data_IF_021222367539
#
_entry.id   IF_021222367539
#
_cell.length_a   1.000
_cell.length_b   1.000
_cell.length_c   1.000
_cell.angle_alpha   90.00
_cell.angle_beta   90.00
_cell.angle_gamma   90.00
#
_symmetry.space_group_name_H-M   'P 1'
#
loop_
_entity.id
_entity.type
_entity.pdbx_description
1 polymer ?
#
# COMPACT_ATOMS: atom_id res chain seq x y z
N UNK A 1 -93.53 -36.70 -27.92
CA UNK A 1 -91.95 -36.66 -28.76
C UNK A 1 -91.68 -38.30 -28.76
N UNK A 2 -91.68 -38.29 -29.89
CA UNK A 2 -91.75 -39.84 -30.32
C UNK A 2 -90.06 -40.24 -30.33
N UNK A 3 -89.59 -41.27 -30.15
CA UNK A 3 -88.21 -42.01 -29.81
C UNK A 3 -87.59 -41.30 -31.26
N UNK A 4 -88.34 -41.51 -32.75
CA UNK A 4 -87.62 -40.97 -33.46
C UNK A 4 -87.05 -39.64 -34.11
N UNK A 5 -88.48 -38.84 -33.48
CA UNK A 5 -87.99 -37.27 -33.47
C UNK A 5 -87.44 -36.56 -32.23
N UNK A 6 -86.26 -37.36 -31.28
CA UNK A 6 -85.41 -37.52 -29.97
C UNK A 6 -84.53 -37.56 -31.15
N UNK A 7 -84.03 -39.21 -32.03
CA UNK A 7 -82.62 -39.44 -32.89
C UNK A 7 -82.53 -38.86 -33.81
N UNK A 8 -83.63 -37.93 -34.43
CA UNK A 8 -83.09 -37.15 -35.35
C UNK A 8 -83.08 -36.02 -35.10
N UNK A 9 -83.26 -34.98 -34.21
CA UNK A 9 -82.99 -34.50 -33.43
C UNK A 9 -81.44 -34.35 -32.64
N UNK A 10 -81.10 -35.51 -32.38
CA UNK A 10 -79.83 -35.89 -32.26
C UNK A 10 -78.75 -35.95 -33.19
N UNK A 11 -79.13 -36.22 -34.04
CA UNK A 11 -78.42 -36.40 -35.41
C UNK A 11 -78.28 -35.02 -36.00
N UNK A 12 -79.64 -34.40 -35.76
CA UNK A 12 -79.27 -32.70 -36.27
C UNK A 12 -78.47 -32.11 -35.98
N UNK A 13 -78.35 -31.98 -34.44
CA UNK A 13 -77.77 -31.10 -33.57
C UNK A 13 -76.57 -31.87 -32.80
N UNK A 14 -76.46 -33.11 -32.81
CA UNK A 14 -75.45 -33.61 -32.52
C UNK A 14 -73.94 -33.18 -32.88
N UNK A 15 -73.73 -33.04 -34.41
CA UNK A 15 -72.35 -32.66 -34.62
C UNK A 15 -72.26 -30.66 -34.22
N UNK A 16 -73.03 -30.10 -33.96
CA UNK A 16 -73.10 -28.55 -33.40
C UNK A 16 -72.69 -29.02 -31.85
N UNK A 17 -73.10 -29.82 -31.04
CA UNK A 17 -73.41 -29.71 -29.60
C UNK A 17 -71.62 -30.36 -29.60
N UNK A 18 -71.01 -31.34 -30.26
CA UNK A 18 -69.72 -31.73 -30.64
C UNK A 18 -68.63 -30.45 -30.70
N UNK A 19 -69.00 -29.54 -31.84
CA UNK A 19 -68.29 -28.39 -32.34
C UNK A 19 -68.45 -27.32 -30.90
N UNK A 20 -69.83 -26.68 -30.55
CA UNK A 20 -69.40 -26.39 -29.60
C UNK A 20 -68.49 -26.61 -28.01
N UNK A 21 -68.37 -28.50 -27.71
CA UNK A 21 -67.77 -29.24 -27.03
C UNK A 21 -66.20 -28.38 -27.22
N UNK A 22 -66.12 -28.64 -28.58
CA UNK A 22 -64.97 -28.73 -28.81
C UNK A 22 -64.03 -27.15 -28.45
N UNK A 23 -64.91 -26.59 -29.41
CA UNK A 23 -64.58 -24.41 -29.06
C UNK A 23 -64.55 -24.25 -27.14
N UNK A 24 -65.05 -24.74 -26.44
CA UNK A 24 -65.10 -24.43 -25.18
C UNK A 24 -63.58 -25.22 -24.74
N UNK A 25 -63.42 -26.17 -25.16
CA UNK A 25 -62.32 -26.98 -24.57
C UNK A 25 -61.07 -26.21 -25.08
N UNK A 26 -61.10 -25.70 -26.48
CA UNK A 26 -59.56 -24.99 -27.17
C UNK A 26 -59.60 -23.49 -26.62
N UNK A 27 -60.76 -22.87 -26.43
CA UNK A 27 -60.96 -21.68 -25.59
C UNK A 27 -60.16 -21.73 -24.22
N UNK A 28 -60.58 -22.87 -23.14
CA UNK A 28 -59.95 -23.50 -21.96
C UNK A 28 -58.47 -23.32 -22.44
N UNK A 29 -58.19 -23.93 -22.98
CA UNK A 29 -57.03 -24.76 -23.45
C UNK A 29 -55.43 -23.21 -23.68
N UNK A 30 -56.85 -21.89 -24.55
CA UNK A 30 -56.17 -21.32 -24.81
C UNK A 30 -55.47 -20.43 -23.22
N UNK A 31 -56.82 -19.97 -22.32
CA UNK A 31 -56.73 -19.70 -21.44
C UNK A 31 -55.70 -20.05 -20.17
N UNK A 32 -55.20 -20.89 -20.32
CA UNK A 32 -54.53 -21.63 -19.63
C UNK A 32 -53.01 -21.69 -20.07
N UNK A 33 -52.94 -21.46 -21.43
CA UNK A 33 -51.72 -21.21 -22.04
C UNK A 33 -51.47 -19.54 -22.21
N UNK A 34 -52.48 -18.72 -22.47
CA UNK A 34 -52.16 -17.50 -21.47
C UNK A 34 -51.94 -16.91 -20.47
N UNK A 35 -52.50 -17.44 -19.47
CA UNK A 35 -51.52 -17.73 -17.72
C UNK A 35 -50.67 -17.75 -17.98
N UNK A 36 -49.86 -19.17 -18.12
CA UNK A 36 -48.07 -19.48 -18.14
C UNK A 36 -47.66 -18.62 -18.94
N UNK A 37 -47.84 -18.32 -19.89
CA UNK A 37 -47.36 -17.25 -20.62
C UNK A 37 -46.90 -15.83 -19.87
N UNK A 38 -48.00 -15.25 -18.93
CA UNK A 38 -48.03 -14.12 -18.52
C UNK A 38 -47.07 -14.53 -17.13
N UNK A 39 -47.31 -15.62 -16.56
CA UNK A 39 -46.58 -15.90 -15.54
C UNK A 39 -44.91 -15.94 -16.00
N UNK A 40 -44.91 -16.28 -16.81
CA UNK A 40 -43.19 -16.29 -17.72
C UNK A 40 -42.67 -15.31 -17.80
N UNK A 41 -43.61 -14.02 -18.06
CA UNK A 41 -43.21 -12.82 -18.60
C UNK A 41 -43.30 -12.13 -17.32
N UNK A 42 -43.97 -12.48 -16.43
CA UNK A 42 -43.63 -11.44 -15.10
C UNK A 42 -42.46 -11.86 -14.55
N UNK A 43 -42.09 -13.08 -14.12
CA UNK A 43 -40.59 -13.78 -13.98
C UNK A 43 -39.84 -13.14 -14.50
N UNK A 44 -39.79 -13.19 -15.75
CA UNK A 44 -38.60 -12.49 -16.71
C UNK A 44 -38.39 -11.18 -16.03
N UNK A 45 -39.65 -10.47 -16.15
CA UNK A 45 -39.25 -8.84 -16.00
C UNK A 45 -38.96 -8.55 -14.91
N UNK A 46 -39.19 -9.47 -13.57
CA UNK A 46 -39.19 -9.11 -12.07
C UNK A 46 -37.42 -9.94 -12.08
N UNK A 47 -36.90 -10.75 -12.46
CA UNK A 47 -35.45 -11.02 -13.04
C UNK A 47 -34.62 -9.82 -13.37
N UNK A 48 -35.34 -9.11 -14.60
CA UNK A 48 -34.68 -7.85 -14.71
C UNK A 48 -34.44 -7.10 -14.01
N UNK A 49 -35.06 -6.55 -13.49
CA UNK A 49 -35.26 -5.49 -12.44
C UNK A 49 -34.28 -5.98 -11.40
N UNK A 50 -34.59 -7.10 -10.80
CA UNK A 50 -33.50 -7.25 -10.11
C UNK A 50 -32.24 -7.63 -10.32
N UNK A 51 -31.59 -7.74 -11.55
CA UNK A 51 -30.53 -7.34 -12.65
C UNK A 51 -29.60 -5.81 -12.74
N UNK A 52 -30.98 -4.96 -12.68
CA UNK A 52 -30.90 -3.89 -13.06
C UNK A 52 -30.63 -3.27 -11.56
N UNK A 53 -31.19 -3.67 -10.58
CA UNK A 53 -30.72 -3.01 -9.07
C UNK A 53 -29.31 -3.44 -8.59
N UNK A 54 -29.22 -4.95 -8.94
CA UNK A 54 -27.65 -5.50 -8.89
C UNK A 54 -26.39 -4.25 -9.48
N UNK A 55 -27.36 -4.66 -10.89
CA UNK A 55 -25.96 -3.21 -11.94
C UNK A 55 -25.65 -1.88 -11.43
N UNK A 56 -27.09 -1.28 -10.91
CA UNK A 56 -27.40 0.07 -9.77
C UNK A 56 -26.16 -0.25 -8.95
N UNK A 57 -25.96 -0.57 -8.01
CA UNK A 57 -25.28 -0.81 -7.05
C UNK A 57 -23.57 -1.30 -7.01
N UNK A 58 -24.01 -1.87 -8.21
CA UNK A 58 -22.02 -2.05 -8.49
C UNK A 58 -21.39 -0.79 -9.33
N UNK A 59 -22.23 -0.46 -9.89
CA UNK A 59 -22.16 1.10 -10.46
C UNK A 59 -21.87 2.18 -9.49
N UNK A 60 -22.50 2.35 -8.47
CA UNK A 60 -22.31 2.97 -7.11
C UNK A 60 -21.25 3.16 -6.62
N UNK A 61 -21.23 1.77 -6.36
CA UNK A 61 -19.54 1.17 -5.25
C UNK A 61 -18.10 1.65 -6.31
N UNK A 62 -18.53 1.13 -7.62
CA UNK A 62 -17.31 1.65 -8.51
C UNK A 62 -17.19 3.56 -8.42
N UNK A 63 -18.34 4.00 -8.31
CA UNK A 63 -17.76 5.33 -8.20
C UNK A 63 -17.14 5.64 -7.11
N UNK A 64 -18.08 5.38 -6.02
CA UNK A 64 -17.45 5.55 -4.78
C UNK A 64 -15.44 5.23 -4.48
N UNK A 65 -15.62 3.81 -5.23
CA UNK A 65 -13.92 3.77 -5.35
C UNK A 65 -13.47 4.95 -6.21
N UNK A 66 -13.41 4.95 -7.44
CA UNK A 66 -13.18 6.40 -8.18
C UNK A 66 -13.01 7.80 -7.73
N UNK A 67 -14.00 8.16 -6.52
CA UNK A 67 -13.77 9.46 -6.29
C UNK A 67 -13.39 8.69 -4.78
N UNK A 68 -12.81 7.69 -4.25
CA UNK A 68 -11.94 7.79 -3.10
C UNK A 68 -10.19 8.09 -3.78
N UNK A 69 -10.13 6.98 -4.92
CA UNK A 69 -9.01 7.16 -5.62
C UNK A 69 -8.84 8.90 -6.19
N UNK A 70 -9.39 9.55 -6.31
CA UNK A 70 -9.33 10.86 -7.10
C UNK A 70 -8.98 11.53 -5.98
N UNK A 71 -9.32 11.32 -4.75
CA UNK A 71 -9.16 12.29 -3.42
C UNK A 71 -7.96 11.95 -3.15
N UNK A 72 -7.39 10.53 -3.23
CA UNK A 72 -6.37 10.27 -2.87
C UNK A 72 -5.17 10.75 -3.81
N UNK A 73 -5.60 10.76 -4.78
CA UNK A 73 -4.44 11.35 -5.89
C UNK A 73 -4.60 13.11 -6.17
N UNK A 74 -5.91 13.66 -5.71
CA UNK A 74 -5.64 14.89 -5.41
C UNK A 74 -5.03 15.61 -4.17
N UNK A 75 -4.84 14.71 -3.46
CA UNK A 75 -4.02 14.43 -1.80
C UNK A 75 -2.34 14.63 -1.89
N UNK A 76 -1.96 14.15 -2.95
CA UNK A 76 -0.52 14.23 -3.57
C UNK A 76 -0.43 15.58 -3.85
N UNK A 77 0.38 16.02 -3.19
CA UNK A 77 0.75 17.87 -3.28
C UNK A 77 1.69 17.58 -4.38
N UNK A 78 0.86 18.32 -5.58
CA UNK A 78 1.70 18.61 -7.42
C UNK A 78 3.27 19.74 -6.72
N UNK A 79 4.22 18.55 -6.67
CA UNK A 79 5.48 19.09 -6.80
C UNK A 79 5.42 20.33 -8.21
N UNK A 80 5.54 21.52 -7.45
CA UNK A 80 5.87 22.74 -8.22
C UNK A 80 7.24 22.52 -8.86
N UNK A 81 7.83 23.28 -9.69
CA UNK A 81 9.26 23.04 -10.51
C UNK A 81 10.20 23.32 -9.56
N UNK A 82 10.01 24.51 -8.49
CA UNK A 82 10.68 25.30 -7.30
C UNK A 82 11.20 23.68 -6.52
N UNK A 83 10.02 23.25 -5.89
CA UNK A 83 9.84 21.89 -4.88
C UNK A 83 10.80 21.30 -5.86
N UNK A 84 10.89 20.54 -6.89
CA UNK A 84 11.77 19.75 -7.93
C UNK A 84 13.15 20.17 -7.41
N UNK A 85 12.87 21.46 -7.79
CA UNK A 85 14.73 21.85 -7.66
C UNK A 85 15.07 21.79 -6.61
N UNK A 86 14.63 21.87 -5.46
CA UNK A 86 14.74 21.92 -4.16
C UNK A 86 15.66 20.46 -3.50
N UNK A 87 14.25 19.64 -3.94
CA UNK A 87 15.15 18.38 -3.90
C UNK A 87 15.79 17.59 -4.92
N UNK A 88 16.45 17.44 -5.89
CA UNK A 88 17.32 17.26 -6.72
C UNK A 88 18.28 18.30 -6.04
N UNK A 89 18.36 19.42 -5.08
CA UNK A 89 19.57 19.88 -4.83
C UNK A 89 20.04 19.57 -3.11
N UNK A 90 18.99 19.07 -2.53
CA UNK A 90 19.10 18.05 -1.51
C UNK A 90 19.56 17.09 -1.82
N UNK A 91 19.01 15.93 -2.41
CA UNK A 91 19.48 14.39 -2.82
C UNK A 91 21.40 15.21 -3.21
N UNK A 92 21.58 16.00 -3.99
CA UNK A 92 22.73 16.03 -4.36
C UNK A 92 23.77 16.46 -2.95
N UNK A 93 23.23 17.40 -2.20
CA UNK A 93 23.82 17.63 -1.18
C UNK A 93 24.22 16.16 -0.24
N UNK A 94 22.92 15.27 -0.06
CA UNK A 94 23.00 14.03 1.07
C UNK A 94 24.28 13.25 0.09
N UNK A 95 23.94 12.79 -1.25
CA UNK A 95 24.81 12.47 -2.13
C UNK A 95 26.35 12.62 -1.60
N UNK A 96 26.66 14.09 -2.11
CA UNK A 96 28.22 14.97 -1.37
C UNK A 96 28.76 13.98 0.07
N UNK A 97 27.64 14.75 1.21
CA UNK A 97 27.63 14.27 2.28
C UNK A 97 28.39 13.08 2.62
N UNK A 98 27.66 12.33 2.31
CA UNK A 98 27.72 10.48 2.03
C UNK A 98 29.01 10.00 1.38
N UNK A 99 29.23 10.27 0.59
CA UNK A 99 30.23 10.31 -0.26
C UNK A 99 31.76 10.78 0.51
N UNK A 100 32.04 11.28 1.13
CA UNK A 100 32.80 12.68 1.56
C UNK A 100 33.30 11.49 3.11
N UNK A 101 31.75 11.41 3.40
CA UNK A 101 32.01 10.79 4.97
C UNK A 101 32.58 9.20 5.06
N UNK A 102 31.95 8.68 3.88
CA UNK A 102 32.81 7.19 3.39
C UNK A 102 34.05 6.88 2.85
N UNK A 103 34.65 8.33 2.03
CA UNK A 103 36.02 8.39 1.38
C UNK A 103 36.89 8.61 2.57
N UNK A 104 36.49 9.06 3.65
CA UNK A 104 37.38 9.86 4.72
C UNK A 104 37.38 8.70 6.17
N UNK A 105 36.50 7.83 6.13
CA UNK A 105 36.08 7.09 7.39
C UNK A 105 37.06 5.75 6.76
N UNK A 106 36.82 5.23 5.39
CA UNK A 106 37.55 4.28 4.61
C UNK A 106 36.14 3.13 4.80
N UNK A 107 35.04 3.68 5.55
CA UNK A 107 33.78 2.91 5.14
C UNK A 107 33.32 2.25 3.49
N UNK A 108 33.15 0.72 3.70
CA UNK A 108 32.20 0.41 2.23
C UNK A 108 31.04 0.63 2.20
N UNK A 109 30.42 1.25 3.04
CA UNK A 109 29.04 1.83 2.54
C UNK A 109 28.62 2.91 3.76
N UNK A 110 28.38 4.65 3.26
CA UNK A 110 27.55 5.09 3.90
C UNK A 110 26.04 5.31 3.70
N UNK A 111 25.16 5.25 4.39
CA UNK A 111 23.53 5.57 4.30
C UNK A 111 23.10 6.25 5.12
N UNK A 112 21.87 7.01 4.20
CA UNK A 112 20.90 8.20 4.98
C UNK A 112 19.47 7.04 5.51
N UNK A 113 18.66 6.59 6.47
CA UNK A 113 18.02 6.07 6.57
C UNK A 113 17.33 7.00 7.26
N UNK A 114 15.85 7.76 6.85
CA UNK A 114 15.07 8.72 7.24
C UNK A 114 13.68 8.05 7.98
N UNK A 115 13.05 8.62 8.87
CA UNK A 115 12.41 8.27 9.59
C UNK A 115 10.80 8.90 8.55
N UNK A 116 9.75 8.05 8.63
CA UNK A 116 8.26 8.83 7.98
C UNK A 116 7.18 7.89 8.65
N UNK A 117 6.22 8.79 8.85
CA UNK A 117 4.67 7.99 8.61
C UNK A 117 3.96 7.28 7.87
N UNK A 118 4.17 5.54 8.43
CA UNK A 118 4.01 4.64 7.18
C UNK A 118 2.27 4.68 7.33
N UNK A 119 1.66 5.28 7.75
CA UNK A 119 -0.36 5.27 7.99
C UNK A 119 -0.01 4.87 9.62
N UNK A 120 -1.84 4.71 9.48
CA UNK A 120 -1.92 3.97 11.03
C UNK A 120 -2.55 2.64 10.89
N UNK A 121 -1.76 1.97 11.93
CA UNK A 121 -2.62 0.41 12.52
C UNK A 121 -4.15 0.13 12.69
N UNK A 122 -4.78 -0.79 12.71
CA UNK A 122 -6.16 -0.73 12.83
C UNK A 122 -6.51 0.01 14.47
N UNK A 123 -5.55 -0.22 15.74
CA UNK A 123 -5.74 0.74 16.94
C UNK A 123 -5.24 1.64 16.57
N UNK A 124 -5.39 2.95 15.13
CA UNK A 124 -4.99 4.00 15.28
C UNK A 124 -3.56 4.49 15.88
N UNK A 125 -2.85 3.68 15.77
CA UNK A 125 -1.35 4.10 16.18
C UNK A 125 -0.31 4.04 15.03
N UNK A 126 0.09 5.29 14.58
CA UNK A 126 1.14 5.53 13.62
C UNK A 126 1.76 4.22 13.66
N UNK A 127 2.30 4.05 12.34
CA UNK A 127 3.02 2.81 12.00
C UNK A 127 4.81 3.76 11.74
N UNK A 128 5.49 3.88 12.57
CA UNK A 128 6.41 4.56 12.68
C UNK A 128 7.70 3.56 11.31
N UNK A 129 7.86 4.33 10.41
CA UNK A 129 8.43 3.62 9.20
C UNK A 129 10.31 4.60 8.73
N UNK A 130 10.79 3.11 8.48
CA UNK A 130 11.97 3.61 7.60
C UNK A 130 12.07 3.57 6.38
N UNK A 131 13.16 4.62 5.55
CA UNK A 131 13.41 4.38 4.30
C UNK A 131 14.40 4.64 4.16
N UNK A 132 15.44 3.81 2.96
CA UNK A 132 16.87 4.64 3.09
C UNK A 132 16.32 5.82 1.26
N UNK A 133 17.30 6.86 2.10
CA UNK A 133 16.93 8.22 1.15
C UNK A 133 17.78 7.99 0.24
N UNK A 134 19.33 7.88 0.47
CA UNK A 134 20.54 7.74 0.21
C UNK A 134 21.63 7.25 1.07
N UNK A 135 22.47 6.59 -0.61
CA UNK A 135 23.39 5.32 -0.11
C UNK A 135 24.95 5.96 -1.36
N UNK A 136 25.72 5.27 -0.80
CA UNK A 136 26.87 5.52 -1.25
C UNK A 136 28.15 3.84 -0.71
N UNK A 137 28.31 3.70 -2.05
CA UNK A 137 29.24 2.10 -1.94
C UNK A 137 30.57 2.22 -2.24
N UNK A 138 31.39 1.50 -1.86
CA UNK A 138 32.38 1.05 -2.38
C UNK A 138 32.27 0.32 -3.66
N UNK A 139 33.24 -0.09 -4.42
CA UNK A 139 33.11 -1.03 -5.92
C UNK A 139 32.83 -2.20 -6.17
N UNK A 140 32.98 -2.58 -4.33
CA UNK A 140 33.14 -4.08 -4.22
C UNK A 140 31.61 -4.54 -3.77
N UNK A 141 30.58 -3.29 -2.95
CA UNK A 141 29.65 -3.41 -2.17
C UNK A 141 28.05 -3.02 -3.07
N UNK A 142 27.39 -4.01 -3.22
CA UNK A 142 25.76 -3.81 -3.87
C UNK A 142 25.20 -2.49 -3.00
N UNK A 143 24.14 -2.06 -3.98
CA UNK A 143 23.12 -1.50 -3.23
C UNK A 143 21.68 -2.20 -2.17
N UNK A 144 21.95 -1.48 -1.11
CA UNK A 144 20.57 -2.19 -0.66
C UNK A 144 19.18 -0.86 -0.66
N UNK A 145 19.64 0.52 -0.86
CA UNK A 145 18.50 1.16 -1.19
C UNK A 145 17.13 1.39 -1.75
N UNK A 146 16.86 -0.05 -2.65
CA UNK A 146 15.97 -0.56 -3.36
C UNK A 146 15.20 -1.30 -2.61
N UNK A 147 15.85 -2.74 -2.01
CA UNK A 147 15.29 -3.27 -0.83
C UNK A 147 14.65 -2.43 0.11
N UNK A 148 15.27 -1.72 1.02
CA UNK A 148 15.19 -1.28 2.24
C UNK A 148 14.01 0.30 2.21
N UNK A 149 13.16 -0.16 1.80
CA UNK A 149 11.67 1.27 1.55
C UNK A 149 10.54 1.05 2.80
N UNK A 150 10.48 1.72 2.80
CA UNK A 150 9.16 1.34 4.00
C UNK A 150 9.15 0.37 4.71
N UNK A 151 10.31 -0.07 5.27
CA UNK A 151 9.99 -0.68 6.32
C UNK A 151 10.22 -0.84 7.61
N UNK A 152 9.38 -1.81 8.81
CA UNK A 152 8.94 -1.42 10.45
C UNK A 152 10.20 -0.67 10.71
N UNK A 153 10.41 0.37 11.72
CA UNK A 153 10.95 0.70 12.76
C UNK A 153 11.42 -0.03 13.64
N UNK A 154 9.85 -1.00 13.99
CA UNK A 154 9.90 -1.82 15.29
C UNK A 154 11.24 -3.05 14.88
N UNK A 155 11.52 -2.95 14.18
CA UNK A 155 12.35 -4.35 13.18
C UNK A 155 14.25 -3.80 13.63
N UNK A 156 14.31 -2.73 14.16
CA UNK A 156 15.47 -2.18 14.17
C UNK A 156 15.15 -1.44 16.02
N UNK A 157 14.23 -1.76 16.88
CA UNK A 157 13.91 -1.38 17.58
C UNK A 157 15.16 -0.86 18.88
N UNK A 158 15.82 -1.61 19.41
CA UNK A 158 17.29 -1.82 20.00
C UNK A 158 18.39 -0.32 19.36
N UNK A 159 17.80 -0.69 18.41
CA UNK A 159 18.95 0.37 17.43
C UNK A 159 18.50 2.30 17.87
N UNK A 160 17.41 2.08 17.39
CA UNK A 160 16.19 3.68 17.71
C UNK A 160 16.91 4.05 19.21
N UNK A 161 16.22 2.90 20.33
CA UNK A 161 16.24 3.49 21.52
C UNK A 161 17.79 3.53 22.16
N UNK A 162 18.81 3.43 21.34
CA UNK A 162 20.20 3.91 21.53
C UNK A 162 20.41 4.86 20.83
N UNK A 163 19.84 5.40 19.60
CA UNK A 163 20.03 6.54 19.29
C UNK A 163 18.81 7.60 20.12
N UNK A 164 17.87 7.38 20.69
CA UNK A 164 16.83 8.44 20.35
C UNK A 164 17.66 8.49 22.51
N UNK A 165 18.48 7.90 23.11
CA UNK A 165 19.16 7.93 24.04
C UNK A 165 20.41 8.53 24.13
N UNK A 166 21.65 7.91 23.26
CA UNK A 166 23.03 8.38 23.32
C UNK A 166 23.27 8.51 21.71
N UNK A 167 22.38 9.27 21.05
CA UNK A 167 22.60 9.76 19.41
C UNK A 167 23.40 8.98 18.91
N UNK A 168 24.28 7.89 19.16
CA UNK A 168 25.17 6.86 18.26
C UNK A 168 25.31 6.00 18.76
N UNK A 169 25.24 4.74 17.67
CA UNK A 169 25.52 3.40 18.20
C UNK A 169 26.29 2.40 17.50
N UNK A 170 27.41 1.55 18.63
CA UNK A 170 28.21 1.19 17.56
C UNK A 170 28.31 0.00 17.56
N UNK A 171 28.60 -0.87 16.34
CA UNK A 171 28.73 -2.54 16.59
C UNK A 171 30.18 -2.85 16.49
N UNK A 172 31.05 -3.51 16.63
CA UNK A 172 32.35 -3.66 16.19
C UNK A 172 32.30 -5.15 15.29
N UNK A 173 31.54 -6.16 15.81
CA UNK A 173 31.08 -7.55 15.34
C UNK A 173 29.57 -7.28 15.09
N UNK A 174 29.64 -7.64 14.31
CA UNK A 174 27.96 -7.93 14.21
C UNK A 174 27.21 -9.23 13.86
N UNK A 175 28.17 -10.30 14.45
CA UNK A 175 28.03 -11.61 14.91
C UNK A 175 27.81 -12.09 16.27
N UNK A 176 28.60 -10.46 17.46
CA UNK A 176 28.12 -10.91 19.00
C UNK A 176 26.43 -9.40 18.72
N UNK A 177 26.27 -9.13 18.02
CA UNK A 177 24.86 -8.60 18.01
C UNK A 177 23.80 -9.33 18.79
N UNK A 178 23.22 -8.71 20.05
CA UNK A 178 22.25 -9.55 20.97
C UNK A 178 20.36 -9.12 19.93
N UNK A 179 20.46 -8.54 19.11
CA UNK A 179 19.61 -7.71 18.59
C UNK A 179 19.11 -8.79 17.55
N UNK A 180 18.38 -9.50 17.18
CA UNK A 180 18.33 -10.64 16.17
C UNK A 180 17.59 -10.04 15.05
N UNK A 181 17.27 -9.14 15.12
CA UNK A 181 16.44 -7.96 13.60
C UNK A 181 17.50 -7.45 12.82
N UNK A 182 18.27 -6.50 13.94
CA UNK A 182 19.24 -5.81 13.56
C UNK A 182 20.58 -6.22 12.95
N UNK A 183 20.79 -7.37 13.59
CA UNK A 183 21.79 -8.60 13.13
C UNK A 183 21.48 -8.73 11.56
N UNK A 184 20.21 -9.36 11.50
CA UNK A 184 19.86 -10.25 10.22
C UNK A 184 20.09 -8.95 9.00
N UNK A 185 19.76 -7.61 9.41
CA UNK A 185 19.30 -6.67 8.41
C UNK A 185 20.78 -6.36 8.30
N UNK A 186 21.97 -6.06 8.65
CA UNK A 186 23.62 -6.16 9.30
C UNK A 186 23.86 -7.15 7.98
N UNK A 187 23.54 -8.36 8.55
CA UNK A 187 24.40 -9.83 7.92
C UNK A 187 23.88 -9.80 6.00
N UNK A 188 22.53 -9.48 5.59
CA UNK A 188 21.84 -9.14 4.78
C UNK A 188 23.15 -7.89 3.88
N UNK A 189 23.22 -6.98 4.67
CA UNK A 189 23.94 -6.15 3.79
C UNK A 189 25.82 -6.06 4.36
N UNK A 190 25.74 -7.35 4.64
CA UNK A 190 27.71 -8.27 4.44
C UNK A 190 28.34 -7.26 5.10
N UNK A 191 27.76 -6.50 6.46
CA UNK A 191 28.52 -5.79 7.26
C UNK A 191 28.97 -6.57 8.23
N UNK A 192 30.01 -6.73 8.69
CA UNK A 192 31.29 -7.14 9.79
C UNK A 192 31.15 -6.55 10.55
N UNK A 193 31.14 -4.80 11.13
CA UNK A 193 30.94 -3.56 11.97
C UNK A 193 29.97 -2.53 11.52
N UNK A 194 29.33 -2.29 12.34
CA UNK A 194 28.85 -0.22 11.84
C UNK A 194 28.79 0.35 12.71
N UNK A 195 28.91 1.76 11.99
CA UNK A 195 28.47 2.79 13.22
C UNK A 195 26.61 2.97 12.58
N UNK A 196 26.12 3.86 14.12
CA UNK A 196 24.92 4.45 13.63
C UNK A 196 24.88 5.99 14.02
N UNK A 197 24.49 6.83 13.80
CA UNK A 197 24.37 8.42 14.40
C UNK A 197 22.91 8.80 13.93
N UNK A 198 22.17 9.47 15.24
CA UNK A 198 21.02 9.57 14.81
C UNK A 198 21.21 11.32 13.85
N UNK A 199 20.21 11.65 13.40
CA UNK A 199 20.05 12.93 12.56
C UNK A 199 18.85 13.37 13.34
N UNK A 200 19.40 14.34 14.47
CA UNK A 200 18.50 15.55 14.81
C UNK A 200 17.66 16.03 14.77
N UNK A 201 16.27 16.57 14.42
CA UNK A 201 15.81 17.70 14.93
C UNK A 201 16.04 18.77 15.69
N UNK A 202 17.01 19.68 15.78
CA UNK A 202 17.59 20.50 16.92
C UNK A 202 16.77 21.55 17.55
N UNK A 203 15.18 21.33 16.79
CA UNK A 203 14.29 22.46 17.10
C UNK A 203 13.01 21.89 18.21
N UNK A 204 13.01 20.50 17.41
CA UNK A 204 12.04 19.63 18.31
C UNK A 204 12.37 18.81 19.28
N UNK A 205 13.62 18.53 19.12
CA UNK A 205 14.73 17.54 19.78
C UNK A 205 14.49 15.93 19.72
N UNK A 206 13.82 15.89 18.16
CA UNK A 206 13.63 14.91 18.08
C UNK A 206 14.38 13.75 16.91
N UNK A 207 14.85 12.60 16.69
CA UNK A 207 15.65 11.76 15.99
C UNK A 207 14.86 11.96 14.55
N UNK A 208 14.63 12.28 13.14
CA UNK A 208 14.15 12.34 12.47
C UNK A 208 14.85 11.43 11.16
N UNK A 209 16.01 10.47 11.48
CA UNK A 209 16.27 9.50 11.19
C UNK A 209 18.03 9.12 11.39
N UNK A 210 18.64 8.62 11.23
CA UNK A 210 19.86 8.43 11.21
C UNK A 210 21.08 7.77 10.17
N UNK A 211 22.04 7.77 10.07
CA UNK A 211 23.10 7.36 9.12
C UNK A 211 23.78 6.08 9.97
N UNK A 212 23.96 5.47 8.53
CA UNK A 212 25.01 4.03 9.15
C UNK A 212 26.13 4.20 8.25
N UNK A 213 27.55 3.70 8.87
CA UNK A 213 28.64 3.65 8.09
C UNK A 213 28.91 1.79 8.25
N UNK A 214 28.85 1.66 7.63
CA UNK A 214 29.42 -0.22 7.71
C UNK A 214 31.08 -0.25 6.79
N UNK A 215 31.19 -1.07 7.89
CA UNK A 215 32.59 -2.02 7.43
C UNK A 215 32.03 -3.38 6.96
N UNK A 216 33.73 -3.54 6.25
CA UNK A 216 33.48 -4.93 5.80
C UNK A 216 34.58 -5.82 6.88
N UNK A 217 35.43 -5.31 7.73
CA UNK A 217 35.77 -5.50 8.60
C UNK A 217 35.40 -5.55 9.97
N UNK A 218 36.71 -6.25 11.35
CA UNK A 218 35.56 -5.82 12.61
C UNK A 218 36.25 -5.02 12.52
N UNK A 219 35.97 -3.88 14.00
CA UNK A 219 36.18 -3.02 14.58
C UNK A 219 36.82 -3.60 16.21
N UNK A 220 37.38 -3.29 16.46
CA UNK A 220 37.81 -3.95 17.92
C UNK A 220 37.29 -3.18 18.63
N UNK A 221 37.21 -1.84 18.60
CA UNK A 221 37.31 -0.76 19.42
C UNK A 221 36.68 0.35 18.83
N UNK A 222 35.60 1.58 19.45
CA UNK A 222 35.07 2.46 18.44
C UNK A 222 36.20 3.54 18.90
N UNK A 223 35.88 4.27 17.18
CA UNK A 223 37.17 5.22 17.28
C UNK A 223 36.32 6.44 17.04
N UNK A 224 36.77 7.23 17.72
CA UNK A 224 36.79 8.88 18.18
C UNK A 224 36.45 9.49 16.89
N UNK A 225 37.30 9.09 16.15
CA UNK A 225 37.74 10.07 14.79
C UNK A 225 36.35 9.43 13.75
N UNK A 226 36.11 8.67 13.20
CA UNK A 226 35.08 8.17 12.80
C UNK A 226 33.71 8.70 13.50
N UNK A 227 33.72 8.53 14.72
CA UNK A 227 32.57 9.15 15.46
C UNK A 227 32.42 10.63 15.19
N UNK A 228 33.24 11.36 15.54
CA UNK A 228 33.36 12.82 15.10
C UNK A 228 33.03 13.05 13.85
N UNK A 229 33.42 12.43 12.67
CA UNK A 229 32.77 12.39 11.04
C UNK A 229 31.67 12.03 10.94
N UNK A 230 30.69 11.03 11.58
CA UNK A 230 29.86 10.53 11.38
C UNK A 230 28.53 11.76 12.27
N UNK A 231 29.10 12.28 13.05
CA UNK A 231 28.11 13.25 14.00
C UNK A 231 28.33 14.57 13.00
N UNK A 232 29.61 15.11 12.54
CA UNK A 232 29.64 16.47 11.73
C UNK A 232 28.54 16.07 10.54
N UNK A 233 28.65 15.38 9.64
CA UNK A 233 27.79 14.88 8.54
C UNK A 233 26.15 14.77 9.54
N UNK A 234 25.56 14.21 10.16
CA UNK A 234 24.29 13.94 11.08
C UNK A 234 24.02 15.54 11.37
N UNK A 235 24.85 16.04 11.92
CA UNK A 235 24.17 18.00 11.92
C UNK A 235 24.42 18.69 10.85
N UNK A 236 24.81 17.96 10.13
CA UNK A 236 24.87 18.89 8.66
C UNK A 236 23.51 18.43 7.76
N UNK A 237 23.54 17.28 7.98
CA UNK A 237 21.87 17.26 7.27
C UNK A 237 20.83 17.30 7.77
N UNK A 238 20.72 17.36 9.65
CA UNK A 238 19.67 17.79 10.33
C UNK A 238 19.26 18.96 9.97
N UNK A 239 20.34 20.70 9.79
CA UNK A 239 20.27 21.41 9.19
C UNK A 239 19.42 21.46 7.66
N UNK A 240 20.10 20.61 6.77
CA UNK A 240 19.59 20.39 5.75
C UNK A 240 17.92 20.63 5.50
N UNK A 241 17.51 19.14 6.33
CA UNK A 241 16.28 19.00 6.61
C UNK A 241 15.42 19.66 6.96
N UNK A 242 15.64 20.89 7.98
CA UNK A 242 15.19 21.98 8.45
C UNK A 242 15.15 23.47 7.75
N UNK A 243 15.47 23.48 7.17
CA UNK A 243 15.78 23.94 5.88
C UNK A 243 14.35 23.76 4.95
N UNK A 244 14.53 22.47 4.63
CA UNK A 244 13.28 22.66 3.46
C UNK A 244 11.83 22.30 4.04
N UNK A 245 11.76 22.07 5.45
CA UNK A 245 10.71 21.96 6.19
C UNK A 245 10.19 23.42 6.48
N UNK A 246 11.05 24.54 6.54
CA UNK A 246 10.28 26.08 6.71
C UNK A 246 9.83 26.81 5.31
N UNK A 247 10.04 25.76 4.72
CA UNK A 247 8.93 26.39 3.22
C UNK A 247 7.69 26.12 2.56
N UNK A 248 7.24 25.42 3.66
CA UNK A 248 5.42 24.45 3.31
C UNK A 248 5.09 24.72 4.95
#
# INVERSE_FOLDING_TARGET
MTFLEIAEAIYKYGGFIVLLAMLILAIFWFAKGFDKLKEEHNKAEEQHRKDMDEAAKRLTALTDVVTNITKTISTYPVHTKEQEVESRQFDAFLNKQLQELRDNTKASRAVYVAYHNGGASITGRPFARCSVIAERVDVKTNFIAPSYQNFQRALIGAVCDELDTDRHSFCGDVTLLHDNAAKAILTDWKAKSAYCCAVVDNINDIVVGFIVLQFNHILEQEDEGVLNEIQTVASAIAGAVQLNKRED
#
